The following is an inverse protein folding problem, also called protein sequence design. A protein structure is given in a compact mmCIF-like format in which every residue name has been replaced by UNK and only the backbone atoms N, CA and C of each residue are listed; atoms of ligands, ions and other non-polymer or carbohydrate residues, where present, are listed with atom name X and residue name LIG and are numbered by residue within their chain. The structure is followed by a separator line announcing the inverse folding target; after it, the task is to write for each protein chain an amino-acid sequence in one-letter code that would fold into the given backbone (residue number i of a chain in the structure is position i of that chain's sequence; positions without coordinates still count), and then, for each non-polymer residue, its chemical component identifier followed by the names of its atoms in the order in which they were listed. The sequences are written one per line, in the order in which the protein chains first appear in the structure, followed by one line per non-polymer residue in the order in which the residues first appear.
data_IF_490676483729
#
_entry.id   IF_490676483729
#
_cell.length_a   1.000
_cell.length_b   1.000
_cell.length_c   1.000
_cell.angle_alpha   90.00
_cell.angle_beta   90.00
_cell.angle_gamma   90.00
#
_symmetry.space_group_name_H-M   'P 1'
#
loop_
_entity.id
_entity.type
_entity.pdbx_description
1 polymer ?
#
# COMPACT_ATOMS: atom_id res chain seq x y z
N UNK A 1 -8.17 21.67 14.28
CA UNK A 1 -7.75 20.69 13.11
C UNK A 1 -8.97 21.46 11.96
N UNK A 2 -7.84 21.70 10.69
CA UNK A 2 -8.10 22.41 9.75
C UNK A 2 -9.08 21.66 9.24
N UNK A 3 -10.43 22.59 9.37
CA UNK A 3 -11.59 21.96 8.59
C UNK A 3 -11.53 21.70 7.25
N UNK A 4 -10.44 22.82 6.32
CA UNK A 4 -10.98 23.33 4.72
C UNK A 4 -9.31 21.70 4.24
N UNK A 5 -8.55 21.46 5.65
CA UNK A 5 -7.91 20.11 4.57
C UNK A 5 -8.97 19.17 4.73
N UNK A 6 -9.59 18.81 6.05
CA UNK A 6 -10.78 17.75 5.49
C UNK A 6 -11.45 17.77 4.59
N UNK A 7 -11.84 18.47 4.33
CA UNK A 7 -13.03 19.15 3.26
C UNK A 7 -12.62 18.35 1.91
N UNK A 8 -10.85 19.13 1.71
CA UNK A 8 -10.51 19.08 0.20
C UNK A 8 -9.96 17.34 0.44
N UNK A 9 -9.58 16.89 1.43
CA UNK A 9 -9.41 14.91 1.10
C UNK A 9 -10.52 14.45 0.85
N UNK A 10 -11.94 15.00 1.65
CA UNK A 10 -13.19 14.20 1.48
C UNK A 10 -12.97 14.49 -0.20
N UNK A 11 -13.41 15.02 -0.70
CA UNK A 11 -13.79 15.71 -1.37
C UNK A 11 -12.88 14.76 -2.82
N UNK A 12 -11.85 14.47 -2.63
CA UNK A 12 -10.59 13.89 -3.66
C UNK A 12 -10.72 12.58 -3.26
N UNK A 13 -11.20 12.29 -2.57
CA UNK A 13 -11.82 10.59 -1.95
C UNK A 13 -13.05 9.98 -2.48
N UNK A 14 -14.08 11.06 -2.61
CA UNK A 14 -15.63 10.84 -2.70
C UNK A 14 -15.58 11.23 -3.89
N UNK A 15 -16.47 10.70 -4.54
CA UNK A 15 -17.70 11.58 -5.91
C UNK A 15 -18.65 12.34 -5.19
N UNK A 16 -19.21 13.42 -4.37
CA UNK A 16 -19.69 13.84 -4.15
C UNK A 16 -21.30 13.74 -4.63
N UNK A 17 -21.11 13.88 -6.20
CA UNK A 17 -22.38 14.44 -7.03
C UNK A 17 -22.70 13.00 -7.14
N UNK A 18 -22.45 11.42 -6.48
CA UNK A 18 -23.09 10.35 -6.23
C UNK A 18 -23.63 9.91 -5.17
N UNK A 19 -24.77 9.79 -4.58
CA UNK A 19 -25.72 9.30 -3.58
C UNK A 19 -24.77 8.18 -2.87
N UNK A 20 -24.14 7.02 -3.32
CA UNK A 20 -23.99 6.44 -2.57
C UNK A 20 -22.57 6.65 -2.03
N UNK A 21 -21.79 7.40 -3.01
CA UNK A 21 -20.47 8.37 -2.71
C UNK A 21 -20.34 9.29 -1.30
N UNK A 22 -21.44 9.98 -1.77
CA UNK A 22 -21.73 10.92 -0.89
C UNK A 22 -21.88 10.79 0.73
N UNK A 23 -22.52 9.53 1.01
CA UNK A 23 -23.17 8.53 2.28
C UNK A 23 -21.69 8.20 2.64
N UNK A 24 -20.78 7.57 1.99
CA UNK A 24 -19.24 7.69 2.39
C UNK A 24 -18.74 8.84 3.01
N UNK A 25 -18.80 9.84 1.94
CA UNK A 25 -18.15 11.28 2.51
C UNK A 25 -19.03 11.50 3.97
N UNK A 26 -19.95 11.86 4.05
CA UNK A 26 -20.52 12.24 5.25
C UNK A 26 -19.93 11.21 6.04
N UNK A 27 -19.80 9.76 6.17
CA UNK A 27 -19.25 9.02 7.13
C UNK A 27 -17.82 9.37 7.55
N UNK A 28 -17.30 9.37 6.47
CA UNK A 28 -15.55 10.02 6.61
C UNK A 28 -15.75 11.31 7.43
N UNK A 29 -16.41 11.87 7.42
CA UNK A 29 -16.23 13.63 7.89
C UNK A 29 -16.76 13.16 9.07
N UNK A 30 -17.65 12.33 9.20
CA UNK A 30 -18.60 12.04 10.92
C UNK A 30 -17.26 11.39 11.68
N UNK A 31 -16.35 11.15 10.89
CA UNK A 31 -15.67 9.75 12.04
C UNK A 31 -14.39 10.64 12.27
N UNK A 32 -13.91 11.63 11.11
CA UNK A 32 -12.58 12.77 10.96
C UNK A 32 -13.24 13.16 12.45
N UNK A 33 -14.15 14.16 12.80
CA UNK A 33 -14.93 14.98 13.81
C UNK A 33 -14.92 14.09 15.42
N UNK A 34 -15.14 12.99 15.42
CA UNK A 34 -15.68 12.03 16.69
C UNK A 34 -13.90 11.63 16.56
N UNK A 35 -13.04 11.91 15.90
CA UNK A 35 -11.73 11.24 16.42
C UNK A 35 -10.67 12.24 16.34
N UNK A 36 -11.42 13.87 16.69
CA UNK A 36 -10.93 14.88 15.65
C UNK A 36 -8.59 14.96 16.42
N UNK A 37 -8.57 14.48 17.49
CA UNK A 37 -7.23 14.57 17.79
C UNK A 37 -6.65 13.92 17.29
N UNK A 38 -6.87 12.38 17.24
CA UNK A 38 -6.33 10.99 17.12
C UNK A 38 -5.95 11.98 15.40
N UNK A 39 -6.61 12.13 14.40
CA UNK A 39 -6.73 13.09 12.93
C UNK A 39 -6.25 13.99 12.78
N UNK A 40 -5.82 14.90 13.90
CA UNK A 40 -5.03 16.21 13.85
C UNK A 40 -3.85 15.68 14.46
N UNK A 41 -3.51 14.86 15.06
CA UNK A 41 -1.97 14.36 15.46
C UNK A 41 -1.40 13.94 13.82
N UNK A 42 -2.31 13.23 13.31
CA UNK A 42 -2.12 12.73 12.10
C UNK A 42 -1.73 13.38 10.68
N UNK A 43 -2.49 14.65 10.71
CA UNK A 43 -2.48 15.90 9.79
C UNK A 43 -1.19 16.72 10.14
N UNK A 44 -0.76 17.02 11.20
CA UNK A 44 -0.13 17.60 12.47
C UNK A 44 1.39 16.69 11.57
N UNK A 45 1.70 15.49 11.25
CA UNK A 45 2.88 14.37 10.93
C UNK A 45 3.05 14.78 9.71
N UNK A 46 2.09 15.03 8.75
CA UNK A 46 1.80 15.10 7.47
C UNK A 46 2.37 16.79 6.95
N UNK A 47 2.10 17.36 7.95
CA UNK A 47 2.17 18.98 7.66
C UNK A 47 3.79 19.43 8.65
N UNK A 48 4.27 18.28 8.64
CA UNK A 48 5.95 18.78 9.59
C UNK A 48 7.13 18.60 8.55
N UNK A 49 6.77 18.43 7.68
CA UNK A 49 7.74 18.36 6.43
C UNK A 49 7.28 18.84 4.97
N UNK A 50 8.16 19.21 4.16
CA UNK A 50 7.60 20.18 2.69
C UNK A 50 7.05 18.12 2.26
N UNK A 51 8.03 17.32 2.11
CA UNK A 51 7.92 16.08 1.23
C UNK A 51 6.28 15.87 2.05
N UNK A 52 6.16 15.65 3.30
CA UNK A 52 5.16 15.03 3.87
C UNK A 52 4.22 15.60 3.47
N UNK A 53 3.97 16.91 3.41
CA UNK A 53 2.68 18.10 2.98
C UNK A 53 2.50 17.58 1.70
N UNK A 54 3.36 17.31 -0.08
CA UNK A 54 3.55 17.07 -0.85
C UNK A 54 2.42 15.62 -1.08
N UNK A 55 3.09 14.66 -0.21
CA UNK A 55 2.44 13.15 -0.25
C UNK A 55 1.16 12.99 0.21
N UNK A 56 0.83 14.18 1.40
CA UNK A 56 -0.69 13.81 1.79
C UNK A 56 -1.66 15.03 0.55
N UNK A 57 -1.27 15.85 0.11
CA UNK A 57 -1.55 16.73 -1.42
C UNK A 57 -2.01 15.23 -2.03
N UNK A 58 -1.14 15.08 -2.48
CA UNK A 58 -2.03 13.97 -4.10
C UNK A 58 -2.21 12.18 -3.30
N UNK A 59 -1.74 11.90 -2.26
CA UNK A 59 -1.73 11.01 -1.84
C UNK A 59 -2.83 10.72 -0.37
N UNK A 60 -3.83 11.55 -0.66
CA UNK A 60 -5.22 11.49 0.57
C UNK A 60 -5.53 10.45 1.40
N UNK A 61 -5.38 9.43 0.85
CA UNK A 61 -5.71 7.94 1.38
C UNK A 61 -5.34 7.46 2.43
N UNK A 62 -4.21 7.65 2.88
CA UNK A 62 -3.29 7.88 4.47
C UNK A 62 -4.71 8.48 5.33
N UNK A 63 -4.91 9.44 4.73
CA UNK A 63 -6.24 9.68 6.24
C UNK A 63 -7.58 8.83 6.16
N UNK A 64 -8.11 8.86 5.41
CA UNK A 64 -9.34 7.07 5.12
C UNK A 64 -8.40 5.64 5.34
N UNK A 65 -7.24 5.72 5.29
CA UNK A 65 -6.61 4.64 6.02
C UNK A 65 -6.84 4.66 7.77
N UNK A 66 -6.45 5.74 7.95
CA UNK A 66 -6.81 5.87 9.72
C UNK A 66 -7.77 5.59 9.88
N UNK A 67 -8.65 6.44 9.14
CA UNK A 67 -10.54 6.38 9.30
C UNK A 67 -11.21 4.80 9.35
N UNK A 68 -10.96 4.21 8.51
CA UNK A 68 -11.64 2.61 8.42
C UNK A 68 -10.47 1.35 8.44
N UNK A 69 -11.54 0.54 9.09
CA UNK A 69 -11.10 -0.99 9.94
C UNK A 69 -10.53 -1.64 8.45
N UNK A 70 -9.25 -0.51 7.78
CA UNK A 70 -8.37 -1.01 7.07
C UNK A 70 -7.09 -1.56 7.75
N UNK A 71 -6.09 -2.54 6.83
CA UNK A 71 -5.12 -2.95 7.40
C UNK A 71 -5.49 -4.51 8.34
N UNK A 72 -5.91 -4.50 8.89
CA UNK A 72 -6.23 -5.80 10.12
C UNK A 72 -7.84 -5.52 10.49
N UNK A 73 -8.24 -6.36 10.79
CA UNK A 73 -9.89 -7.09 11.37
C UNK A 73 -9.23 -6.26 13.26
N UNK A 74 -10.58 -5.65 13.55
CA UNK A 74 -10.29 -4.60 14.96
C UNK A 74 -9.21 -3.88 15.13
N UNK A 75 -8.48 -3.24 14.25
CA UNK A 75 -7.58 -2.11 14.51
C UNK A 75 -8.70 -1.25 15.05
N UNK A 76 -7.85 -0.40 16.11
CA UNK A 76 -7.91 0.74 16.74
C UNK A 76 -7.94 2.03 15.98
N UNK A 77 -8.34 3.02 16.30
CA UNK A 77 -8.06 4.56 15.08
C UNK A 77 -6.07 5.09 15.70
N UNK A 78 -5.94 4.07 17.03
CA UNK A 78 -4.26 4.83 17.53
C UNK A 78 -3.27 3.74 16.68
N UNK A 79 -4.05 2.81 16.64
CA UNK A 79 -3.27 1.55 15.51
C UNK A 79 -3.11 1.88 14.15
N UNK A 80 -4.20 1.89 13.46
CA UNK A 80 -3.63 2.63 12.11
C UNK A 80 -2.96 3.99 11.85
N UNK A 81 -3.30 4.58 12.64
CA UNK A 81 -2.31 6.27 12.23
C UNK A 81 -1.11 5.80 12.50
N UNK A 82 -0.29 5.04 13.72
CA UNK A 82 0.72 4.50 14.04
C UNK A 82 1.27 3.57 12.86
N UNK A 83 0.44 2.80 12.09
CA UNK A 83 0.92 2.23 11.11
C UNK A 83 0.86 2.89 9.91
N UNK A 84 0.44 4.07 9.60
CA UNK A 84 0.42 4.68 8.44
C UNK A 84 1.87 5.33 8.70
N UNK A 85 1.75 6.31 9.99
CA UNK A 85 3.26 7.09 10.35
C UNK A 85 4.63 6.23 10.54
N UNK A 86 4.75 5.38 10.67
CA UNK A 86 5.39 4.19 10.77
C UNK A 86 5.97 3.86 9.30
N UNK A 87 4.89 3.58 8.25
CA UNK A 87 4.91 2.91 6.76
C UNK A 87 5.57 3.92 6.05
N UNK A 88 5.21 5.42 6.61
CA UNK A 88 6.35 6.89 5.83
C UNK A 88 7.32 7.05 6.76
N UNK A 89 7.71 6.94 7.53
CA UNK A 89 8.74 7.26 8.50
C UNK A 89 10.26 6.04 8.02
N UNK A 90 9.00 4.77 7.74
CA UNK A 90 10.38 3.96 7.44
C UNK A 90 10.47 4.10 5.99
N UNK A 91 10.18 4.79 4.88
CA UNK A 91 10.08 4.87 3.73
C UNK A 91 11.51 6.04 3.41
N UNK A 92 10.45 6.77 4.38
CA UNK A 92 11.83 8.16 4.49
C UNK A 92 13.52 7.79 4.96
N UNK A 93 13.59 6.71 5.68
CA UNK A 93 15.14 6.43 6.16
C UNK A 93 15.26 5.37 4.93
N UNK A 94 14.92 4.68 4.08
CA UNK A 94 15.58 3.86 2.93
C UNK A 94 15.45 4.76 2.10
N UNK A 95 14.27 5.20 1.31
CA UNK A 95 13.82 6.11 0.05
C UNK A 95 14.44 7.14 -0.01
N UNK A 96 15.29 7.92 -1.20
CA UNK A 96 15.36 9.02 -1.71
C UNK A 96 14.41 10.06 -1.28
N UNK A 97 14.18 11.50 -1.13
CA UNK A 97 12.91 12.24 -1.66
C UNK A 97 12.35 12.26 -2.59
N UNK A 98 13.45 12.04 -3.99
CA UNK A 98 12.77 11.81 -5.16
C UNK A 98 11.95 10.56 -5.53
N UNK A 99 12.62 9.32 -4.65
CA UNK A 99 11.90 8.27 -5.16
C UNK A 99 10.74 8.57 -4.04
N UNK A 100 9.63 9.29 -3.18
CA UNK A 100 9.15 9.02 -2.14
C UNK A 100 8.20 10.18 -3.13
N UNK A 101 8.43 11.29 -3.58
CA UNK A 101 7.58 12.49 -4.48
C UNK A 101 6.92 11.24 -5.68
N UNK A 102 7.81 10.52 -6.68
CA UNK A 102 7.44 10.33 -8.00
C UNK A 102 6.73 8.72 -6.91
N UNK A 103 6.44 7.70 -5.94
CA UNK A 103 5.55 6.87 -5.61
C UNK A 103 4.51 7.84 -5.45
N UNK A 104 4.39 8.49 -4.40
CA UNK A 104 3.37 9.28 -3.47
C UNK A 104 2.57 10.81 -4.07
N UNK A 105 3.47 11.23 -4.90
CA UNK A 105 3.12 12.40 -5.41
C UNK A 105 2.72 12.33 -6.81
N UNK A 106 3.34 12.08 -7.81
CA UNK A 106 3.61 11.73 -9.27
C UNK A 106 2.78 10.59 -9.84
N UNK A 107 2.57 9.45 -8.89
CA UNK A 107 1.57 8.49 -8.95
C UNK A 107 2.70 7.14 -9.62
N UNK A 108 3.93 7.50 -10.02
CA UNK A 108 4.92 6.28 -10.69
C UNK A 108 4.56 5.37 -10.36
N UNK A 109 5.61 4.59 -10.80
CA UNK A 109 5.93 2.82 -10.40
C UNK A 109 7.87 2.92 -10.71
N UNK A 110 7.99 2.91 -9.48
CA UNK A 110 9.90 2.84 -9.20
C UNK A 110 9.85 1.60 -9.56
N UNK A 111 10.85 1.29 -10.51
CA UNK A 111 11.79 -0.03 -10.95
C UNK A 111 12.71 -0.56 -9.76
N UNK A 112 12.28 -1.77 -9.50
CA UNK A 112 13.53 -2.57 -9.06
C UNK A 112 14.40 -3.67 -9.67
N UNK A 113 13.99 -4.00 -10.38
CA UNK A 113 14.24 -5.36 -11.47
C UNK A 113 13.58 -5.19 -12.24
N UNK A 114 14.49 -5.68 -13.67
CA UNK A 114 14.45 -5.79 -15.14
C UNK A 114 15.12 -7.04 -15.73
N UNK A 115 14.41 -7.92 -16.39
CA UNK A 115 14.82 -9.22 -17.17
C UNK A 115 13.57 -8.91 -18.36
N UNK A 116 13.78 -10.31 -19.00
CA UNK A 116 12.98 -10.22 -20.74
C UNK A 116 12.67 -11.80 -20.16
N UNK A 117 10.76 -11.97 -21.15
CA UNK A 117 10.42 -12.94 -21.03
C UNK A 117 9.51 -12.65 -22.25
N UNK A 118 9.69 -13.87 -23.17
CA UNK A 118 9.05 -13.76 -24.66
C UNK A 118 9.53 -12.13 -25.23
N UNK A 119 10.88 -11.88 -25.61
CA UNK A 119 11.22 -10.51 -25.80
C UNK A 119 10.55 -9.53 -25.31
N UNK A 120 9.84 -9.47 -24.04
CA UNK A 120 9.14 -8.42 -23.60
C UNK A 120 9.84 -8.33 -22.43
N UNK A 121 9.52 -6.94 -21.81
CA UNK A 121 10.28 -6.85 -20.14
C UNK A 121 9.20 -7.27 -19.49
N UNK A 122 9.91 -7.92 -18.38
CA UNK A 122 9.74 -8.78 -17.00
C UNK A 122 9.91 -7.80 -15.98
N UNK A 123 9.60 -6.73 -15.73
CA UNK A 123 10.07 -6.03 -14.24
C UNK A 123 9.34 -6.37 -13.20
N UNK A 124 9.84 -5.61 -11.58
CA UNK A 124 9.87 -5.32 -10.38
C UNK A 124 9.55 -4.27 -9.85
N UNK A 125 8.24 -3.74 -9.54
CA UNK A 125 8.12 -2.37 -9.44
C UNK A 125 6.99 -2.03 -8.42
N UNK A 126 8.03 -0.99 -7.18
CA UNK A 126 7.12 -0.63 -6.54
C UNK A 126 6.14 0.28 -7.02
N UNK A 127 4.16 0.48 -6.26
CA UNK A 127 3.54 1.35 -6.66
C UNK A 127 2.47 1.70 -5.38
N UNK A 128 2.14 2.76 -5.72
CA UNK A 128 1.11 3.08 -4.93
C UNK A 128 -0.49 3.54 -5.36
N UNK A 129 -1.51 2.66 -5.38
CA UNK A 129 -2.30 2.48 -6.15
C UNK A 129 -3.63 2.65 -5.34
N UNK A 130 -3.84 4.02 -5.63
CA UNK A 130 -5.02 4.48 -4.75
C UNK A 130 -6.49 3.16 -4.28
N UNK A 131 -6.96 2.52 -5.20
CA UNK A 131 -7.32 1.32 -5.50
C UNK A 131 -7.24 0.40 -4.42
N UNK A 132 -6.20 0.05 -4.06
CA UNK A 132 -5.72 -0.91 -3.43
C UNK A 132 -4.95 -0.41 -1.61
N UNK A 133 -5.53 0.55 -1.30
CA UNK A 133 -5.54 1.65 -0.04
C UNK A 133 -6.12 0.47 1.50
N UNK A 134 -7.02 -0.41 0.95
CA UNK A 134 -7.62 -1.20 2.09
C UNK A 134 -6.50 -2.56 2.20
N UNK A 135 -5.54 -2.80 1.53
CA UNK A 135 -5.01 -3.94 1.73
C UNK A 135 -3.51 -3.57 2.18
N UNK A 136 -3.27 -2.21 1.86
CA UNK A 136 -1.74 -1.50 1.67
C UNK A 136 -1.69 -0.25 1.79
N UNK A 137 -0.28 0.44 2.76
CA UNK A 137 0.08 1.57 2.00
C UNK A 137 0.92 1.59 0.86
N UNK A 138 1.91 0.38 0.05
CA UNK A 138 2.56 0.48 -0.56
C UNK A 138 2.36 -1.59 -1.57
N UNK A 139 2.07 -1.45 -3.04
CA UNK A 139 2.66 -2.40 -3.51
C UNK A 139 3.98 -2.68 -4.38
N UNK A 140 4.24 -4.27 -4.13
CA UNK A 140 5.08 -4.90 -5.62
C UNK A 140 4.38 -5.33 -6.10
N UNK A 141 4.69 -5.37 -7.79
CA UNK A 141 4.15 -5.22 -8.90
C UNK A 141 4.91 -6.27 -9.85
N UNK A 142 4.69 -7.27 -10.47
CA UNK A 142 5.60 -8.46 -10.88
C UNK A 142 4.79 -7.49 -12.07
N UNK A 143 5.44 -6.78 -13.10
CA UNK A 143 4.77 -6.58 -14.64
C UNK A 143 5.23 -7.63 -16.21
N UNK A 144 4.62 -7.51 -16.99
CA UNK A 144 4.89 -8.21 -18.13
C UNK A 144 4.74 -7.08 -19.13
N UNK A 145 5.47 -6.90 -19.83
CA UNK A 145 5.34 -5.34 -20.88
C UNK A 145 4.67 -4.62 -20.12
N UNK A 146 3.35 -3.92 -20.48
CA UNK A 146 2.41 -3.23 -19.49
C UNK A 146 1.14 -4.10 -18.57
N UNK A 147 1.45 -5.06 -18.58
CA UNK A 147 0.11 -6.22 -17.50
C UNK A 147 0.98 -6.17 -16.20
N UNK A 148 -0.10 -6.10 -15.41
CA UNK A 148 0.44 -6.65 -13.96
C UNK A 148 0.06 -7.97 -14.05
N UNK A 149 1.11 -9.00 -13.54
CA UNK A 149 0.61 -10.12 -13.42
C UNK A 149 0.12 -10.76 -12.19
N UNK A 150 1.33 -10.03 -11.05
CA UNK A 150 0.63 -10.54 -10.00
C UNK A 150 1.37 -8.96 -9.08
N UNK A 151 0.89 -8.94 -8.00
CA UNK A 151 0.81 -7.74 -6.60
C UNK A 151 0.84 -8.24 -5.50
N UNK A 152 1.60 -8.01 -4.43
CA UNK A 152 2.01 -7.94 -3.17
C UNK A 152 1.48 -6.56 -2.64
N UNK A 153 0.36 -6.49 -1.89
CA UNK A 153 -0.15 -5.25 -1.13
C UNK A 153 0.28 -5.46 0.29
N UNK A 154 0.95 -4.06 0.71
CA UNK A 154 1.62 -4.53 2.34
C UNK A 154 1.96 -3.10 2.61
N UNK A 155 1.92 -3.22 3.67
CA UNK A 155 2.62 -1.81 4.84
C UNK A 155 3.82 -2.31 5.47
N UNK A 156 4.61 -1.29 6.14
CA UNK A 156 5.97 -1.10 6.96
C UNK A 156 5.68 -1.02 8.49
N UNK A 157 5.92 -1.16 9.41
CA UNK A 157 5.79 -1.13 10.69
C UNK A 157 6.62 -1.90 11.55
N UNK A 158 6.66 -1.50 12.87
CA UNK A 158 7.10 -2.45 13.72
C UNK A 158 6.36 -3.75 13.98
N UNK A 159 7.37 -5.14 13.78
CA UNK A 159 7.02 -6.38 14.46
C UNK A 159 6.82 -6.15 15.71
N UNK A 160 6.24 -7.79 16.06
CA UNK A 160 5.49 -7.82 17.53
C UNK A 160 6.93 -7.71 18.96
N UNK A 161 7.95 -7.61 18.76
CA UNK A 161 9.42 -7.32 19.10
C UNK A 161 9.72 -5.86 18.87
N UNK A 162 9.38 -5.28 18.26
CA UNK A 162 9.65 -3.72 17.89
C UNK A 162 10.54 -3.26 16.58
N UNK A 163 11.41 -5.07 16.23
CA UNK A 163 11.79 -4.67 14.80
C UNK A 163 11.14 -3.82 13.75
N UNK A 164 11.52 -3.72 12.74
CA UNK A 164 11.10 -3.58 11.16
C UNK A 164 10.73 -4.63 10.53
N UNK A 165 9.25 -4.84 10.57
CA UNK A 165 8.58 -5.80 9.39
C UNK A 165 7.74 -5.26 8.49
N UNK A 166 7.18 -6.18 7.43
CA UNK A 166 6.24 -6.11 6.43
C UNK A 166 5.57 -6.79 7.06
N UNK A 167 4.57 -5.91 6.57
CA UNK A 167 2.60 -6.71 6.68
C UNK A 167 2.38 -7.19 5.44
N UNK A 168 2.61 -7.84 5.38
CA UNK A 168 1.36 -8.61 3.64
C UNK A 168 -0.29 -8.10 3.91
N UNK A 169 -1.17 -7.04 3.38
CA UNK A 169 -2.31 -7.36 3.04
C UNK A 169 -2.56 -8.39 2.55
N UNK A 170 -2.61 -8.45 1.51
CA UNK A 170 -2.77 -9.15 0.06
C UNK A 170 -1.65 -9.48 -0.65
N UNK A 171 -2.32 -10.82 -1.18
CA UNK A 171 -1.68 -11.10 -2.81
C UNK A 171 -2.30 -11.39 -4.03
N UNK A 172 -2.46 -10.66 -4.90
CA UNK A 172 -3.26 -10.75 -5.86
C UNK A 172 -2.31 -11.20 -6.87
N UNK A 173 -3.05 -12.31 -8.18
CA UNK A 173 -2.62 -12.51 -9.29
C UNK A 173 -4.05 -11.72 -10.74
N UNK A 174 -3.69 -11.79 -11.69
CA UNK A 174 -4.14 -10.92 -12.62
C UNK A 174 -5.50 -12.04 -13.36
N UNK A 175 -6.42 -11.99 -13.25
CA UNK A 175 -7.49 -12.90 -14.32
C UNK A 175 -7.40 -13.08 -15.16
N UNK A 176 -6.88 -12.18 -16.20
CA UNK A 176 -6.08 -12.44 -17.11
C UNK A 176 -4.95 -13.23 -17.63
N UNK A 177 -4.12 -13.22 -16.54
CA UNK A 177 -2.31 -13.40 -16.07
C UNK A 177 -2.53 -15.26 -16.66
N UNK A 178 -3.38 -16.03 -16.69
CA UNK A 178 -2.72 -17.22 -16.07
C UNK A 178 -1.55 -18.43 -17.41
N UNK A 179 -1.85 -17.82 -19.09
CA UNK A 179 -1.24 -18.33 -19.93
C UNK A 179 0.62 -17.76 -19.56
N UNK A 180 0.18 -16.46 -19.25
CA UNK A 180 1.99 -16.15 -19.04
C UNK A 180 2.04 -16.63 -17.99
N UNK A 181 1.31 -16.54 -17.22
CA UNK A 181 2.03 -17.30 -15.42
C UNK A 181 2.51 -18.51 -15.69
N UNK A 182 1.53 -19.08 -16.38
CA UNK A 182 1.88 -20.68 -16.80
C UNK A 182 3.23 -20.81 -18.12
N UNK A 183 3.37 -20.11 -18.45
CA UNK A 183 4.87 -20.03 -19.18
C UNK A 183 6.05 -19.11 -18.83
N UNK A 184 5.81 -18.39 -17.63
CA UNK A 184 7.14 -18.11 -16.67
C UNK A 184 7.38 -18.93 -15.97
N UNK A 185 6.39 -19.54 -15.61
CA UNK A 185 6.24 -21.02 -14.16
C UNK A 185 7.17 -21.59 -14.86
N UNK A 186 7.30 -22.40 -16.14
CA UNK A 186 7.93 -23.68 -16.92
C UNK A 186 9.21 -22.77 -17.45
N UNK A 187 9.32 -21.41 -17.55
CA UNK A 187 10.13 -20.58 -18.25
C UNK A 187 11.72 -20.29 -17.24
N UNK A 188 10.80 -20.48 -15.79
CA UNK A 188 11.93 -20.46 -14.51
C UNK A 188 11.68 -22.04 -13.83
N UNK A 189 12.08 -23.31 -14.40
CA UNK A 189 12.02 -24.19 -14.51
C UNK A 189 10.91 -24.79 -13.10
N UNK A 190 9.77 -25.06 -13.42
CA UNK A 190 8.74 -24.63 -12.48
C UNK A 190 8.50 -23.66 -10.91
N UNK A 191 9.34 -22.81 -10.92
CA UNK A 191 9.20 -22.08 -9.89
C UNK A 191 8.17 -21.36 -10.21
N UNK A 192 7.04 -21.57 -9.35
CA UNK A 192 5.82 -20.38 -9.18
C UNK A 192 5.85 -19.11 -9.47
N UNK A 193 5.54 -18.02 -10.40
CA UNK A 193 5.37 -16.68 -10.61
C UNK A 193 4.72 -16.05 -8.98
N UNK A 194 4.14 -16.75 -8.42
CA UNK A 194 3.85 -15.96 -6.93
C UNK A 194 5.01 -16.26 -6.14
N UNK A 195 5.91 -17.00 -6.06
CA UNK A 195 6.87 -17.50 -5.15
C UNK A 195 8.16 -16.26 -5.93
N UNK A 196 8.37 -16.25 -7.28
CA UNK A 196 9.10 -15.04 -7.98
C UNK A 196 8.75 -13.95 -6.94
N UNK A 197 7.61 -13.07 -6.87
CA UNK A 197 7.28 -11.77 -6.24
C UNK A 197 7.75 -11.62 -5.13
N UNK A 198 7.48 -12.84 -3.96
CA UNK A 198 7.91 -12.78 -2.93
C UNK A 198 9.51 -12.85 -2.70
N UNK A 199 10.27 -14.00 -3.75
CA UNK A 199 11.71 -13.78 -3.75
C UNK A 199 12.38 -12.27 -4.29
N UNK A 200 11.77 -11.69 -5.29
CA UNK A 200 11.96 -10.00 -5.46
C UNK A 200 11.59 -9.43 -4.56
N UNK A 201 11.11 -9.36 -2.98
CA UNK A 201 10.30 -8.55 -2.61
C UNK A 201 11.66 -8.86 -1.32
N UNK A 202 11.69 -10.37 -0.95
CA UNK A 202 13.31 -10.76 -0.48
C UNK A 202 14.75 -9.88 -0.79
N UNK A 203 14.64 -10.26 -1.95
CA UNK A 203 15.65 -9.46 -2.54
C UNK A 203 16.01 -7.76 -2.35
N UNK A 204 14.57 -7.32 -2.29
CA UNK A 204 14.55 -6.10 -2.51
C UNK A 204 14.97 -5.18 -0.87
N UNK A 205 15.53 -6.02 0.07
CA UNK A 205 15.68 -6.15 1.28
C UNK A 205 16.50 -5.19 2.16
N UNK A 206 17.55 -4.69 1.43
CA UNK A 206 18.10 -3.32 1.36
C UNK A 206 17.62 -2.12 1.44
N UNK A 207 16.22 -2.30 0.79
CA UNK A 207 15.96 -1.50 0.70
C UNK A 207 14.10 -1.16 1.39
N UNK A 208 13.82 -2.80 1.66
CA UNK A 208 12.70 -3.08 2.73
C UNK A 208 13.11 -3.96 3.65
N UNK A 209 13.08 -3.62 5.02
CA UNK A 209 13.97 -5.16 5.51
C UNK A 209 12.46 -6.11 6.13
N UNK A 210 13.01 -7.27 5.66
CA UNK A 210 11.52 -8.17 5.65
C UNK A 210 12.34 -8.82 6.50
N UNK A 211 11.30 -8.88 7.66
CA UNK A 211 11.74 -10.04 8.87
C UNK A 211 10.67 -10.66 8.52
N UNK A 212 10.74 -12.60 7.68
CA UNK A 212 10.08 -12.99 7.54
C UNK A 212 9.54 -13.95 9.47
N UNK A 213 8.22 -13.28 9.90
CA UNK A 213 8.04 -13.99 10.67
C UNK A 213 7.42 -15.16 10.05
N UNK A 214 7.95 -16.18 10.39
CA UNK A 214 6.77 -17.60 10.01
C UNK A 214 6.41 -17.91 10.78
N UNK A 215 4.86 -17.97 10.69
CA UNK A 215 4.06 -19.08 11.36
C UNK A 215 3.72 -18.65 12.77
N UNK A 216 2.81 -18.10 13.31
CA UNK A 216 2.05 -18.21 14.23
C UNK A 216 0.55 -18.09 13.71
N UNK A 217 0.31 -19.30 13.12
CA UNK A 217 -1.07 -19.65 12.13
C UNK A 217 -2.10 -19.16 13.05
N UNK A 218 -2.67 -18.08 12.65
CA UNK A 218 -4.15 -17.47 12.54
C UNK A 218 -4.60 -16.48 11.28
N UNK A 219 -5.27 -17.32 10.50
CA UNK A 219 -6.18 -16.92 9.32
C UNK A 219 -5.52 -15.76 8.69
N UNK A 220 -4.87 -16.22 7.72
CA UNK A 220 -5.87 -15.27 6.60
C UNK A 220 -6.91 -16.16 5.99
N UNK A 221 -7.84 -14.83 6.20
CA UNK A 221 -9.39 -15.04 6.33
C UNK A 221 -9.46 -15.74 4.70
N UNK A 222 -10.19 -16.91 4.18
CA UNK A 222 -10.32 -17.12 3.25
C UNK A 222 -11.60 -16.59 2.86
N UNK A 223 -11.50 -15.53 2.53
CA UNK A 223 -12.68 -14.59 1.25
C UNK A 223 -12.95 -15.00 -0.14
N UNK A 224 -13.38 -16.20 -0.03
CA UNK A 224 -13.94 -17.38 -1.04
C UNK A 224 -15.63 -17.99 -0.57
N UNK A 225 -16.62 -16.83 -1.28
CA UNK A 225 -18.34 -17.67 -0.78
C UNK A 225 -18.80 -15.96 0.18
N UNK A 226 -19.35 -15.27 -0.62
CA UNK A 226 -20.84 -14.76 -1.34
C UNK A 226 -20.40 -13.69 -1.88
#
# INVERSE_FOLDING_TARGET
MDTEILQHIGHSLYNTKRLKEWKRYVVFRSRCMLHSEQIGGLLDFFAATPLRREMLRHTTSFVEQATRQFFYKNSTYDERISLVKAHVEFLESKLTEDALRRLYADGEMLRLWEDSYEEKPLTLELWFHAGQRKEGCLSLVLMWDKEALYQIMFWLAPGKNGEPALWIGALQGTPNGSEVIKGLTKAFYGYRTKNLIFYGMQRAQPLLPVTTQEDSGETAVDKTEE
#
